data_IF_734706141086
#
_entry.id   IF_734706141086
#
_cell.length_a   1.000
_cell.length_b   1.000
_cell.length_c   1.000
_cell.angle_alpha   90.00
_cell.angle_beta   90.00
_cell.angle_gamma   90.00
#
_symmetry.space_group_name_H-M   'P 1'
#
loop_
_entity.id
_entity.type
_entity.pdbx_description
1 polymer ?
#
# COMPACT_ATOMS: atom_id res chain seq x y z
N UNK A 1 -29.62 23.56 -24.66
CA UNK A 1 -29.05 24.10 -23.20
C UNK A 1 -28.15 22.54 -23.04
N UNK A 2 -26.84 22.65 -23.42
CA UNK A 2 -25.97 21.96 -23.06
C UNK A 2 -24.50 22.13 -22.41
N UNK A 3 -24.45 23.62 -22.66
CA UNK A 3 -22.69 24.40 -22.40
C UNK A 3 -22.62 24.97 -20.86
N UNK A 4 -23.57 25.29 -20.36
CA UNK A 4 -23.32 25.57 -18.71
C UNK A 4 -22.74 24.95 -17.70
N UNK A 5 -22.98 23.45 -17.72
CA UNK A 5 -22.92 22.67 -16.68
C UNK A 5 -21.20 22.34 -17.26
N UNK A 6 -20.69 22.57 -17.98
CA UNK A 6 -19.23 22.29 -18.04
C UNK A 6 -18.02 23.33 -17.44
N UNK A 7 -18.67 24.56 -17.87
CA UNK A 7 -17.17 25.27 -17.09
C UNK A 7 -17.99 25.77 -15.42
N UNK A 8 -19.06 25.10 -14.37
CA UNK A 8 -19.10 25.27 -13.19
C UNK A 8 -18.40 24.37 -12.85
N UNK A 9 -18.12 23.09 -13.64
CA UNK A 9 -17.36 21.37 -13.09
C UNK A 9 -15.79 22.19 -13.39
N UNK A 10 -15.16 22.95 -14.14
CA UNK A 10 -14.12 23.24 -13.92
C UNK A 10 -13.67 24.33 -13.06
N UNK A 11 -14.49 25.21 -12.57
CA UNK A 11 -13.97 26.09 -11.53
C UNK A 11 -13.76 25.25 -10.01
N UNK A 12 -14.44 24.08 -9.89
CA UNK A 12 -14.73 23.54 -8.73
C UNK A 12 -13.67 22.66 -8.08
N UNK A 13 -12.91 22.09 -9.20
CA UNK A 13 -11.46 21.10 -9.65
C UNK A 13 -10.47 21.55 -8.94
N UNK A 14 -10.53 23.37 -9.29
CA UNK A 14 -9.01 23.81 -9.28
C UNK A 14 -9.20 24.31 -7.83
N UNK A 15 -10.01 24.75 -7.24
CA UNK A 15 -9.49 24.80 -5.32
C UNK A 15 -9.26 23.70 -4.69
N UNK A 16 -9.61 22.58 -4.71
CA UNK A 16 -9.54 21.49 -4.06
C UNK A 16 -7.95 21.45 -4.17
N UNK A 17 -7.13 21.67 -2.83
CA UNK A 17 -5.96 21.83 -2.51
C UNK A 17 -5.51 19.82 -2.91
N UNK A 18 -4.23 19.89 -3.42
CA UNK A 18 -3.63 18.44 -3.85
C UNK A 18 -3.81 17.40 -2.40
N UNK A 19 -4.69 16.96 -2.07
CA UNK A 19 -5.41 16.07 -0.60
C UNK A 19 -6.34 14.78 -1.16
N UNK A 20 -6.08 14.32 -2.64
CA UNK A 20 -5.49 12.75 -3.03
C UNK A 20 -5.02 12.57 -2.31
N UNK A 21 -5.42 12.23 -0.84
CA UNK A 21 -4.81 11.03 -0.22
C UNK A 21 -4.65 9.75 -0.75
N UNK A 22 -3.70 9.53 -1.52
CA UNK A 22 -3.23 8.29 -1.95
C UNK A 22 -3.30 7.40 -0.97
N UNK A 23 -4.34 6.19 -0.97
CA UNK A 23 -4.04 4.94 -0.17
C UNK A 23 -3.37 4.26 -0.72
N UNK A 24 -1.82 4.93 -0.07
CA UNK A 24 -0.55 3.86 -0.69
C UNK A 24 -1.01 2.23 0.47
N UNK A 25 -1.16 1.21 -0.05
CA UNK A 25 -1.94 -0.23 0.80
C UNK A 25 0.29 0.18 1.33
N UNK A 26 0.04 0.29 2.16
CA UNK A 26 1.77 0.47 3.02
C UNK A 26 2.16 -0.78 3.35
N UNK A 27 2.63 -1.59 2.10
CA UNK A 27 3.15 -2.12 1.82
C UNK A 27 4.79 -2.56 0.67
N UNK A 28 5.72 -1.45 1.41
CA UNK A 28 6.93 -2.00 2.23
C UNK A 28 7.57 -0.47 2.36
N UNK A 29 7.59 -0.20 3.78
CA UNK A 29 8.88 0.39 4.21
C UNK A 29 9.79 -0.82 4.85
N UNK A 30 11.19 -0.56 4.31
CA UNK A 30 12.42 -1.18 5.12
C UNK A 30 11.97 -0.84 6.93
N UNK A 31 11.63 -1.72 7.60
CA UNK A 31 11.16 -0.70 8.85
C UNK A 31 12.28 -0.60 9.72
N UNK A 32 11.81 0.97 9.24
CA UNK A 32 12.71 2.10 9.79
C UNK A 32 13.32 2.03 11.42
N UNK A 33 12.64 1.21 12.04
CA UNK A 33 12.25 0.94 13.37
C UNK A 33 12.37 -0.57 13.65
N UNK A 34 12.64 -1.31 12.59
CA UNK A 34 13.59 -2.70 13.29
C UNK A 34 11.88 -3.92 13.60
N UNK A 35 10.83 -3.61 14.16
CA UNK A 35 9.92 -4.27 14.87
C UNK A 35 9.32 -4.95 13.64
N UNK A 36 9.40 -6.55 13.19
CA UNK A 36 8.55 -7.15 12.32
C UNK A 36 7.45 -7.41 13.39
N UNK A 37 6.06 -7.47 12.66
CA UNK A 37 5.11 -8.15 12.99
C UNK A 37 5.29 -9.72 13.56
N UNK A 38 5.75 -9.90 12.49
CA UNK A 38 5.64 -12.00 12.84
C UNK A 38 7.49 -11.73 12.19
N UNK A 39 8.06 -12.93 13.07
CA UNK A 39 9.16 -13.70 12.51
C UNK A 39 8.88 -14.56 11.94
N UNK A 40 9.32 -15.33 10.88
CA UNK A 40 9.14 -16.79 10.06
C UNK A 40 10.38 -17.18 10.59
N UNK A 41 10.63 -18.44 11.32
CA UNK A 41 12.01 -19.12 11.58
C UNK A 41 11.55 -20.45 10.99
N UNK A 42 10.31 -21.08 11.11
CA UNK A 42 10.73 -22.51 10.44
C UNK A 42 10.39 -21.76 8.80
N UNK A 43 9.62 -21.19 8.22
CA UNK A 43 9.02 -20.31 7.13
C UNK A 43 10.00 -19.84 6.57
N UNK A 44 9.24 -18.69 5.56
CA UNK A 44 10.03 -17.56 4.38
C UNK A 44 8.10 -16.53 4.82
N UNK A 45 9.10 -15.55 4.91
CA UNK A 45 7.99 -14.54 5.30
C UNK A 45 7.43 -13.99 3.77
N UNK A 46 6.21 -13.58 3.69
CA UNK A 46 4.99 -13.09 2.38
C UNK A 46 4.47 -11.98 2.71
N UNK A 47 4.24 -11.22 2.41
CA UNK A 47 3.21 -10.10 3.16
C UNK A 47 3.29 -9.79 4.47
N UNK A 48 2.19 -10.64 5.35
CA UNK A 48 1.83 -10.32 6.60
C UNK A 48 1.85 -11.90 7.23
N UNK A 49 2.29 -13.08 6.49
CA UNK A 49 2.32 -13.79 6.72
C UNK A 49 3.68 -14.88 6.43
N UNK A 50 4.07 -15.82 7.16
CA UNK A 50 4.92 -17.18 6.98
C UNK A 50 4.40 -17.92 6.22
N UNK A 51 5.26 -18.45 5.39
CA UNK A 51 4.59 -19.45 4.13
C UNK A 51 6.36 -20.23 4.35
N UNK A 52 6.06 -21.80 3.45
CA UNK A 52 7.32 -22.75 3.22
C UNK A 52 8.28 -21.99 2.37
N UNK A 53 9.56 -22.76 2.44
CA UNK A 53 10.46 -22.27 1.98
C UNK A 53 9.90 -22.38 0.43
N UNK A 54 9.76 -23.36 -0.21
CA UNK A 54 9.20 -24.28 -0.99
C UNK A 54 8.15 -23.08 -2.18
N UNK A 55 7.53 -22.44 -1.17
CA UNK A 55 6.09 -22.13 -2.17
C UNK A 55 6.55 -20.56 -2.43
N UNK A 56 6.12 -20.44 -4.08
CA UNK A 56 6.85 -18.78 -4.39
C UNK A 56 5.79 -17.70 -4.05
N UNK A 57 5.98 -17.10 -2.66
CA UNK A 57 5.25 -15.74 -2.75
C UNK A 57 4.38 -14.82 -3.54
N UNK A 58 3.46 -14.29 -4.14
CA UNK A 58 2.84 -14.08 -4.98
C UNK A 58 2.30 -12.29 -4.40
N UNK A 59 2.62 -12.31 -3.40
CA UNK A 59 1.82 -11.30 -2.32
C UNK A 59 3.24 -9.90 -1.96
N UNK A 60 2.77 -8.97 -2.24
CA UNK A 60 3.94 -7.65 -2.19
C UNK A 60 4.47 -7.67 -0.68
N UNK A 61 5.69 -6.93 -0.58
CA UNK A 61 6.71 -7.04 1.13
C UNK A 61 5.03 -6.53 2.10
N UNK A 62 5.35 -7.32 3.13
CA UNK A 62 4.71 -6.71 4.30
C UNK A 62 5.30 -6.74 5.67
N UNK A 63 4.12 -7.29 6.92
CA UNK A 63 5.29 -6.89 7.98
C UNK A 63 5.61 -8.42 8.07
N UNK A 64 5.63 -9.11 7.87
CA UNK A 64 6.42 -10.38 8.74
C UNK A 64 7.90 -10.17 7.57
N UNK A 65 8.88 -10.81 8.71
CA UNK A 65 10.38 -10.92 8.39
C UNK A 65 10.94 -12.32 8.45
N UNK A 66 11.64 -12.83 7.88
CA UNK A 66 12.88 -13.72 7.56
C UNK A 66 13.24 -13.58 9.38
N UNK A 67 13.37 -14.56 10.22
CA UNK A 67 13.92 -14.96 10.82
C UNK A 67 15.35 -15.89 11.24
#
# INVERSE_FOLDING_TARGET
>A
MKTRIRRFFTLLVVTIPLSFAVGTPTSCGPNASGVCCKTCTTGKACGDSCISRDKTCRVGAGCACNG
#
